data_IF_620684735341
#
_entry.id   IF_620684735341
#
_cell.length_a   1.000
_cell.length_b   1.000
_cell.length_c   1.000
_cell.angle_alpha   90.00
_cell.angle_beta   90.00
_cell.angle_gamma   90.00
#
_symmetry.space_group_name_H-M   'P 1'
#
loop_
_entity.id
_entity.type
_entity.pdbx_description
1 polymer ?
#
# COMPACT_ATOMS: atom_id res chain seq x y z
N UNK A 1 -7.31 -0.52 11.37
CA UNK A 1 -6.04 -1.12 11.06
C UNK A 1 -5.18 -1.48 12.09
N UNK A 2 -5.50 -3.03 12.02
CA UNK A 2 -4.75 -3.61 13.24
C UNK A 2 -3.19 -4.36 12.85
N UNK A 3 -3.31 -4.80 11.74
CA UNK A 3 -1.98 -5.13 11.80
C UNK A 3 -1.57 -4.82 10.47
N UNK A 4 -0.29 -4.40 10.24
CA UNK A 4 0.65 -4.05 8.70
C UNK A 4 1.67 -3.95 9.04
N UNK A 5 1.98 -2.95 7.97
CA UNK A 5 3.74 -3.51 7.57
C UNK A 5 3.87 -1.87 7.19
N UNK A 6 4.82 -1.86 7.74
CA UNK A 6 5.20 0.00 7.15
C UNK A 6 6.73 -0.38 5.92
N UNK A 7 6.85 -0.30 4.70
CA UNK A 7 7.81 0.19 3.65
C UNK A 7 7.88 1.79 3.30
N UNK A 8 9.16 1.38 3.64
CA UNK A 8 9.71 3.00 3.21
C UNK A 8 10.40 2.74 1.72
N UNK A 9 10.77 3.84 0.54
CA UNK A 9 10.91 3.30 -0.36
C UNK A 9 10.84 4.85 -1.31
N UNK A 10 12.20 5.58 -0.93
CA UNK A 10 12.02 7.05 -1.85
C UNK A 10 12.89 6.79 -2.66
N UNK A 11 13.60 5.16 -3.33
CA UNK A 11 14.17 5.55 -4.63
C UNK A 11 13.50 6.18 -5.80
N UNK A 12 13.94 6.80 -6.31
CA UNK A 12 12.94 7.64 -7.45
C UNK A 12 13.26 7.03 -8.81
N UNK A 13 14.09 5.80 -9.07
CA UNK A 13 14.27 5.14 -9.86
C UNK A 13 13.13 3.70 -10.42
N UNK A 14 12.07 3.92 -9.06
CA UNK A 14 11.43 2.56 -9.00
C UNK A 14 9.94 3.22 -9.73
N UNK A 15 8.90 2.74 -10.46
CA UNK A 15 7.64 3.70 -10.38
C UNK A 15 6.74 3.33 -8.91
N UNK A 16 6.00 4.29 -8.90
CA UNK A 16 4.51 4.32 -7.73
C UNK A 16 4.22 2.19 -7.77
N UNK A 17 3.67 1.82 -8.83
CA UNK A 17 3.45 0.47 -8.61
C UNK A 17 4.14 -0.46 -8.68
N UNK A 18 5.53 -0.40 -8.68
CA UNK A 18 6.50 -1.02 -8.91
C UNK A 18 7.12 -1.17 -7.35
N UNK A 19 7.01 0.15 -6.95
CA UNK A 19 7.21 -0.23 -5.26
C UNK A 19 6.14 -0.76 -4.28
N UNK A 20 5.03 -0.73 -4.53
CA UNK A 20 3.86 -1.43 -4.17
C UNK A 20 4.14 -2.87 -4.61
N UNK A 21 4.58 -3.06 -5.68
CA UNK A 21 4.31 -4.63 -5.58
C UNK A 21 5.66 -4.99 -4.61
N UNK A 22 6.68 -4.54 -4.70
CA UNK A 22 7.86 -5.03 -4.23
C UNK A 22 7.43 -5.20 -2.76
N UNK A 23 6.86 -4.13 -1.88
CA UNK A 23 6.29 -4.15 -0.73
C UNK A 23 5.20 -5.26 -0.65
N UNK A 24 4.53 -5.51 -1.29
CA UNK A 24 2.96 -6.50 -1.32
C UNK A 24 4.03 -7.65 -1.33
N UNK A 25 5.36 -8.49 -2.04
CA UNK A 25 5.60 -9.05 -2.29
C UNK A 25 6.56 -9.90 -1.01
N UNK A 26 6.81 -8.57 -0.46
CA UNK A 26 7.31 -8.52 1.24
C UNK A 26 6.96 -8.97 2.47
N UNK A 27 5.59 -8.27 2.05
CA UNK A 27 4.68 -8.31 3.03
C UNK A 27 4.19 -10.74 3.05
N UNK A 28 3.81 -10.18 1.63
CA UNK A 28 3.38 -12.34 1.95
C UNK A 28 4.47 -12.41 1.98
N UNK A 29 5.84 -12.83 1.94
CA UNK A 29 6.87 -13.51 2.23
C UNK A 29 6.80 -13.51 4.08
N UNK A 30 6.66 -12.40 4.68
CA UNK A 30 6.42 -12.11 5.78
C UNK A 30 5.50 -12.83 6.65
N UNK A 31 4.08 -12.88 6.45
CA UNK A 31 3.08 -12.83 6.64
C UNK A 31 2.24 -13.98 6.48
N UNK A 32 2.70 -14.51 5.26
CA UNK A 32 1.96 -15.53 4.39
C UNK A 32 0.80 -15.11 3.97
N UNK A 33 0.60 -14.25 3.86
CA UNK A 33 -0.53 -13.96 3.02
C UNK A 33 -0.19 -12.45 2.12
N UNK A 34 -1.14 -12.38 1.47
CA UNK A 34 -1.31 -11.11 0.31
C UNK A 34 -2.00 -9.91 0.97
N UNK A 35 -1.37 -9.04 1.20
CA UNK A 35 -2.23 -7.51 1.14
C UNK A 35 -2.81 -7.25 0.54
N UNK A 36 -3.92 -6.95 0.84
CA UNK A 36 -5.14 -6.33 0.14
C UNK A 36 -5.26 -4.70 0.03
N UNK A 37 -4.82 -3.85 1.17
CA UNK A 37 -4.68 -2.58 0.99
C UNK A 37 -3.46 -1.96 1.25
N UNK A 38 -3.26 -0.77 0.61
CA UNK A 38 -2.14 -0.14 0.55
C UNK A 38 -2.54 1.15 0.94
N UNK A 39 -1.87 2.12 1.90
CA UNK A 39 -2.15 3.48 2.30
C UNK A 39 -1.12 4.10 2.16
N UNK A 40 -0.95 5.30 1.36
CA UNK A 40 0.68 6.52 0.58
C UNK A 40 0.26 7.67 1.29
N UNK A 41 0.51 8.13 1.14
CA UNK A 41 0.50 9.85 1.60
C UNK A 41 0.50 10.42 -0.05
N UNK A 42 -0.51 10.99 0.18
CA UNK A 42 -0.90 11.81 -1.06
C UNK A 42 0.31 12.56 -1.75
N UNK A 43 1.28 13.09 -1.65
CA UNK A 43 2.29 13.41 -2.50
C UNK A 43 3.02 12.59 -3.05
N UNK A 44 2.87 11.00 -2.34
CA UNK A 44 3.86 9.83 -2.62
C UNK A 44 2.48 9.80 -3.99
N UNK A 45 1.55 9.29 -3.85
CA UNK A 45 0.83 9.21 -5.31
C UNK A 45 0.62 9.79 -6.58
N UNK A 46 1.34 10.87 -5.75
CA UNK A 46 1.04 11.62 -7.16
C UNK A 46 -0.49 12.27 -7.77
N UNK A 47 -0.79 12.72 -8.30
CA UNK A 47 -2.06 13.15 -8.96
C UNK A 47 -2.52 12.49 -9.52
N UNK A 48 -2.24 11.07 -10.67
CA UNK A 48 -2.80 10.21 -11.33
C UNK A 48 -2.76 8.47 -10.31
N UNK A 49 -2.63 8.62 -8.99
CA UNK A 49 -1.84 7.20 -8.27
C UNK A 49 -3.16 6.41 -9.17
N UNK A 50 -3.10 5.38 -9.43
CA UNK A 50 -3.90 4.30 -9.53
C UNK A 50 -4.44 3.90 -8.81
N UNK A 51 -5.75 3.35 -8.45
CA UNK A 51 -7.11 3.03 -7.52
C UNK A 51 -6.27 1.21 -6.86
N UNK A 52 -5.63 0.72 -7.57
CA UNK A 52 -5.02 -0.30 -7.55
C UNK A 52 -3.73 -1.21 -8.20
N UNK A 53 -3.11 -1.75 -7.39
CA UNK A 53 -2.03 -2.20 -8.04
C UNK A 53 -1.60 -3.76 -7.52
N UNK A 54 -2.21 -4.33 -8.59
CA UNK A 54 -1.69 -6.13 -8.79
C UNK A 54 -2.79 -6.54 -7.23
N UNK A 55 -3.86 -6.26 -7.79
CA UNK A 55 -4.99 -6.81 -6.56
C UNK A 55 -4.97 -6.07 -5.07
N UNK A 56 -3.88 -5.15 -4.83
CA UNK A 56 -3.43 -4.29 -3.44
C UNK A 56 -4.70 -3.02 -4.12
N UNK A 57 -5.60 -2.68 -2.94
CA UNK A 57 -6.58 -1.90 -2.83
C UNK A 57 -5.14 -0.35 -2.44
N UNK A 58 -5.26 0.79 -3.54
CA UNK A 58 -4.24 1.91 -2.52
C UNK A 58 -5.16 3.25 -2.52
N UNK A 59 -4.84 3.81 -1.55
CA UNK A 59 -5.85 4.80 -0.97
C UNK A 59 -4.93 5.88 -0.47
N UNK A 60 -5.17 6.85 -0.03
CA UNK A 60 -4.19 7.66 0.21
C UNK A 60 -4.65 8.17 1.58
N UNK A 61 -3.39 8.52 2.86
CA UNK A 61 -3.81 9.10 3.67
C UNK A 61 -2.88 10.14 4.39
N UNK A 62 -2.79 11.30 4.80
CA UNK A 62 -1.98 11.91 5.54
C UNK A 62 -1.17 11.01 6.39
N UNK A 63 -1.64 10.52 7.42
CA UNK A 63 -1.27 9.90 8.16
C UNK A 63 0.19 8.75 8.02
N UNK A 64 0.20 8.35 6.77
CA UNK A 64 1.65 8.17 6.07
C UNK A 64 2.16 8.90 5.78
N UNK A 65 3.55 8.94 6.20
CA UNK A 65 4.88 9.87 5.53
C UNK A 65 4.61 9.17 4.24
N UNK A 66 5.78 10.76 3.38
CA UNK A 66 5.67 10.50 2.01
C UNK A 66 6.69 9.37 1.98
N UNK A 67 6.68 8.90 0.72
CA UNK A 67 8.10 7.62 0.98
C UNK A 67 7.47 6.37 1.49
N UNK A 68 6.53 6.31 1.83
CA UNK A 68 5.92 5.40 3.12
C UNK A 68 5.03 4.58 2.30
N UNK A 69 4.83 3.21 2.51
CA UNK A 69 3.83 2.84 1.88
C UNK A 69 3.16 1.74 3.33
N UNK A 70 2.07 1.99 3.64
CA UNK A 70 1.54 0.66 4.76
C UNK A 70 0.74 0.00 4.50
N UNK A 71 1.18 -1.52 4.16
CA UNK A 71 0.49 -2.48 3.75
C UNK A 71 -0.13 -3.59 4.98
N UNK A 72 -1.77 -3.76 4.37
CA UNK A 72 -1.92 -4.69 5.40
C UNK A 72 -3.53 -5.16 4.94
N UNK A 73 -4.19 -5.90 5.51
CA UNK A 73 -5.24 -6.54 5.23
C UNK A 73 -6.91 -5.83 5.82
N UNK A 74 -7.38 -5.33 4.93
CA UNK A 74 -8.66 -4.41 5.13
C UNK A 74 -9.69 -4.95 5.23
N UNK A 75 -10.56 -4.63 6.55
CA UNK A 75 -11.71 -5.47 6.42
C UNK A 75 -12.48 -4.99 5.28
N UNK A 76 -13.07 -6.12 4.61
CA UNK A 76 -14.29 -4.95 4.11
C UNK A 76 -15.57 -5.33 4.55
N UNK A 77 -15.53 -4.14 4.72
CA UNK A 77 -17.15 -4.45 5.57
C UNK A 77 -18.17 -4.43 4.73
N UNK A 78 -18.93 -5.31 4.30
CA UNK A 78 -20.00 -5.61 3.49
C UNK A 78 -20.93 -4.98 3.98
N UNK A 79 -20.93 -4.53 3.97
CA UNK A 79 -20.85 -4.35 4.47
C UNK A 79 -21.49 -3.58 4.21
N UNK A 80 -21.09 -3.80 4.43
CA UNK A 80 -21.17 -3.15 4.77
C UNK A 80 -21.44 -2.79 4.37
N UNK A 81 -21.57 -3.03 4.29
CA UNK A 81 -21.45 -2.92 3.85
C UNK A 81 -21.28 -2.44 3.88
#
# INVERSE_FOLDING_TARGET
>A
MDVGMMWFDPDPRSGFGDKIEKAAAYYRGKYGRTPTLCYVHPATAGGASPSAVGGVEVRTTRSVLPNHYWLGIGVRNAGSN
#
